data_IF_068631480397
#
_entry.id   IF_068631480397
#
_cell.length_a   1.000
_cell.length_b   1.000
_cell.length_c   1.000
_cell.angle_alpha   90.00
_cell.angle_beta   90.00
_cell.angle_gamma   90.00
#
_symmetry.space_group_name_H-M   'P 1'
#
loop_
_entity.id
_entity.type
_entity.pdbx_description
1 polymer ?
#
# COMPACT_ATOMS: atom_id res chain seq x y z
N UNK A 1 -58.81 -34.75 2.52
CA UNK A 1 -58.71 -34.08 4.10
C UNK A 1 -56.81 -34.30 3.56
N UNK A 2 -56.29 -32.55 3.41
CA UNK A 2 -55.15 -32.36 3.97
C UNK A 2 -54.58 -32.55 5.48
N UNK A 3 -53.86 -32.98 5.53
CA UNK A 3 -52.97 -33.16 6.87
C UNK A 3 -51.89 -32.05 7.03
N UNK A 4 -52.06 -30.63 6.84
CA UNK A 4 -50.62 -29.69 7.08
C UNK A 4 -50.36 -30.01 8.18
N UNK A 5 -49.14 -28.70 8.52
CA UNK A 5 -48.77 -28.59 9.37
C UNK A 5 -47.87 -29.34 10.35
N UNK A 6 -46.25 -29.24 11.09
CA UNK A 6 -45.69 -28.37 10.72
C UNK A 6 -44.04 -28.78 11.18
N UNK A 7 -43.48 -28.08 9.85
CA UNK A 7 -41.65 -28.08 10.17
C UNK A 7 -41.66 -27.79 11.41
N UNK A 8 -41.24 -28.74 12.32
CA UNK A 8 -40.01 -28.60 13.19
C UNK A 8 -38.80 -27.94 12.75
N UNK A 9 -38.64 -26.87 11.86
CA UNK A 9 -37.84 -25.88 11.28
C UNK A 9 -36.75 -25.16 11.96
N UNK A 10 -36.14 -25.96 13.32
CA UNK A 10 -34.98 -25.05 13.67
C UNK A 10 -34.09 -24.46 13.13
N UNK A 11 -34.33 -23.43 12.93
CA UNK A 11 -33.32 -22.17 11.38
C UNK A 11 -32.31 -21.46 12.90
N UNK A 12 -31.05 -21.82 12.58
CA UNK A 12 -30.36 -21.09 13.59
C UNK A 12 -29.48 -19.95 12.42
N UNK A 13 -29.60 -19.13 12.57
CA UNK A 13 -28.89 -17.84 11.68
C UNK A 13 -27.44 -17.33 12.37
N UNK A 14 -26.12 -17.69 11.50
CA UNK A 14 -25.21 -17.38 11.92
C UNK A 14 -24.92 -15.70 11.48
N UNK A 15 -24.44 -14.98 11.71
CA UNK A 15 -24.45 -13.75 10.92
C UNK A 15 -22.94 -13.40 11.44
N UNK A 16 -22.29 -13.52 10.14
CA UNK A 16 -20.69 -12.88 9.90
C UNK A 16 -20.61 -11.57 9.50
N UNK A 17 -19.78 -11.05 10.40
CA UNK A 17 -19.74 -9.42 9.87
C UNK A 17 -18.28 -9.29 9.92
N UNK A 18 -17.88 -8.84 8.48
CA UNK A 18 -16.32 -8.52 8.14
C UNK A 18 -16.12 -7.28 7.85
N UNK A 19 -15.26 -6.80 8.91
CA UNK A 19 -14.62 -5.33 8.66
C UNK A 19 -13.11 -5.58 8.69
N UNK A 20 -12.63 -4.75 7.44
CA UNK A 20 -11.57 -5.10 6.85
C UNK A 20 -11.72 -3.05 6.64
N UNK A 21 -10.60 -2.85 6.97
CA UNK A 21 -10.18 -1.57 7.00
C UNK A 21 -9.70 -1.10 5.29
N UNK A 22 -10.32 -0.77 4.54
CA UNK A 22 -10.85 -0.29 3.18
C UNK A 22 -10.70 1.27 3.19
N UNK A 23 -10.18 1.85 2.69
CA UNK A 23 -10.01 3.53 2.08
C UNK A 23 -11.22 3.24 0.93
N UNK A 24 -11.98 2.71 0.89
CA UNK A 24 -12.99 2.68 -0.14
C UNK A 24 -14.70 2.68 1.04
N UNK A 25 -14.80 2.59 2.23
CA UNK A 25 -15.57 2.42 2.62
C UNK A 25 -16.93 1.19 2.79
N UNK A 26 -16.47 0.52 2.22
CA UNK A 26 -17.15 -1.07 2.19
C UNK A 26 -18.19 -1.57 3.03
N UNK A 27 -19.22 -2.02 2.86
CA UNK A 27 -19.75 -2.67 4.31
C UNK A 27 -19.64 -3.92 4.94
N UNK A 28 -19.68 -4.22 5.86
CA UNK A 28 -19.63 -5.20 6.67
C UNK A 28 -20.15 -6.55 5.70
N UNK A 29 -19.41 -7.36 5.34
CA UNK A 29 -20.16 -8.60 4.72
C UNK A 29 -20.89 -8.92 5.29
N UNK A 30 -22.50 -8.98 5.56
CA UNK A 30 -23.03 -9.95 6.31
C UNK A 30 -23.39 -11.64 5.54
N UNK A 31 -23.12 -12.41 5.83
CA UNK A 31 -23.13 -14.00 5.15
C UNK A 31 -24.27 -14.72 6.67
N UNK A 32 -25.20 -15.05 5.92
CA UNK A 32 -26.56 -15.52 7.26
C UNK A 32 -26.23 -17.29 6.23
N UNK A 33 -26.55 -18.07 7.54
CA UNK A 33 -26.17 -19.01 6.89
C UNK A 33 -27.51 -20.17 8.16
N UNK A 34 -28.77 -20.92 7.55
CA UNK A 34 -29.69 -21.67 7.95
C UNK A 34 -29.23 -23.22 8.21
N UNK A 35 -29.42 -23.37 9.90
CA UNK A 35 -28.57 -24.59 10.11
C UNK A 35 -30.11 -25.28 10.46
N UNK A 36 -29.94 -26.98 10.37
CA UNK A 36 -31.36 -27.74 10.85
C UNK A 36 -30.77 -28.06 12.25
N UNK A 37 -29.55 -28.01 13.22
CA UNK A 37 -29.63 -28.59 14.41
C UNK A 37 -28.71 -27.36 14.95
N UNK A 38 -28.78 -26.75 16.19
CA UNK A 38 -27.51 -26.40 16.93
C UNK A 38 -26.53 -26.47 17.07
N UNK A 39 -25.88 -27.52 17.15
CA UNK A 39 -24.74 -28.24 17.10
C UNK A 39 -24.29 -28.13 15.34
N UNK A 40 -24.87 -28.33 14.32
CA UNK A 40 -24.13 -27.68 12.93
C UNK A 40 -23.96 -26.22 13.10
N UNK A 41 -24.79 -25.07 13.91
CA UNK A 41 -24.53 -23.68 13.94
C UNK A 41 -23.24 -23.30 14.62
N UNK A 42 -23.04 -24.52 15.72
CA UNK A 42 -21.88 -24.34 16.44
C UNK A 42 -20.64 -24.73 15.96
N UNK A 43 -20.78 -25.77 15.71
CA UNK A 43 -19.72 -26.66 14.56
C UNK A 43 -19.20 -25.61 13.47
N UNK A 44 -20.14 -24.71 12.57
CA UNK A 44 -19.61 -23.67 12.02
C UNK A 44 -19.20 -22.66 12.60
N UNK A 45 -19.56 -21.75 13.37
CA UNK A 45 -18.66 -20.83 14.63
C UNK A 45 -17.18 -21.29 14.70
N UNK A 46 -17.03 -22.71 15.81
CA UNK A 46 -16.05 -23.48 15.65
C UNK A 46 -14.58 -23.48 14.25
N UNK A 47 -15.56 -23.98 13.19
CA UNK A 47 -14.68 -23.78 12.10
C UNK A 47 -14.14 -22.40 11.67
N UNK A 48 -15.42 -21.52 12.02
CA UNK A 48 -14.59 -20.44 11.91
C UNK A 48 -13.76 -19.35 12.56
N UNK A 49 -13.95 -19.67 14.05
CA UNK A 49 -12.89 -19.07 15.41
C UNK A 49 -11.42 -19.82 15.11
N UNK A 50 -11.52 -21.22 14.83
CA UNK A 50 -9.73 -22.13 15.08
C UNK A 50 -9.16 -21.85 14.23
N UNK A 51 -8.74 -20.31 13.58
CA UNK A 51 -7.99 -20.02 12.84
C UNK A 51 -6.94 -21.02 11.44
N UNK A 52 -8.22 -21.68 11.35
CA UNK A 52 -7.78 -22.69 10.34
C UNK A 52 -9.09 -22.37 9.26
N UNK A 53 -10.64 -22.46 9.45
CA UNK A 53 -11.51 -22.10 8.17
C UNK A 53 -11.54 -21.10 7.75
N UNK A 54 -11.53 -19.42 8.87
CA UNK A 54 -11.87 -18.96 8.64
C UNK A 54 -10.24 -18.28 7.57
N UNK A 55 -9.06 -18.50 8.77
CA UNK A 55 -7.60 -17.62 8.26
C UNK A 55 -7.41 -18.61 6.81
N UNK A 56 -7.42 -19.91 6.67
CA UNK A 56 -6.97 -20.75 5.53
C UNK A 56 -8.04 -20.54 4.01
N UNK A 57 -9.35 -20.79 4.24
CA UNK A 57 -10.60 -20.56 3.15
C UNK A 57 -10.72 -19.10 3.03
N UNK A 58 -11.94 -18.68 3.85
CA UNK A 58 -12.75 -17.67 3.87
C UNK A 58 -11.64 -16.08 3.79
N UNK A 59 -10.50 -15.79 4.71
CA UNK A 59 -9.78 -14.65 4.89
C UNK A 59 -8.76 -14.93 3.04
N UNK A 60 -8.47 -15.75 2.64
CA UNK A 60 -7.51 -15.36 1.38
C UNK A 60 -9.10 -15.18 0.11
N UNK A 61 -9.60 -15.85 0.54
CA UNK A 61 -11.01 -15.63 -0.75
C UNK A 61 -11.93 -14.31 -0.51
N UNK A 62 -11.65 -13.29 0.35
CA UNK A 62 -12.63 -12.08 0.06
C UNK A 62 -11.26 -10.85 0.61
N UNK A 63 -10.10 -11.19 0.51
CA UNK A 63 -8.88 -10.65 0.36
C UNK A 63 -8.93 -9.67 1.80
N UNK A 64 -9.16 -10.87 3.26
CA UNK A 64 -8.85 -9.91 4.49
C UNK A 64 -7.60 -10.17 4.74
N UNK A 65 -7.16 -9.01 5.09
CA UNK A 65 -5.23 -9.16 5.84
C UNK A 65 -5.24 -7.76 6.29
N UNK A 66 -4.31 -7.60 6.82
CA UNK A 66 -4.04 -6.11 6.95
C UNK A 66 -3.61 -5.32 6.19
N UNK A 67 -3.76 -3.69 5.76
CA UNK A 67 -3.49 -2.93 5.36
C UNK A 67 -2.81 -1.79 5.59
N UNK A 68 -1.49 -1.62 4.90
CA UNK A 68 -0.64 -0.30 5.17
C UNK A 68 -0.99 0.36 4.65
N UNK A 69 -1.45 1.86 5.07
CA UNK A 69 -1.89 3.14 4.39
C UNK A 69 -0.57 4.24 4.56
N UNK A 70 -0.35 4.55 3.52
CA UNK A 70 0.63 6.01 4.16
C UNK A 70 -0.34 7.02 4.96
N UNK A 71 -0.34 7.39 5.64
CA UNK A 71 -0.76 8.84 6.49
C UNK A 71 0.16 9.76 7.23
N UNK A 72 -0.24 11.10 6.70
CA UNK A 72 0.84 11.96 6.96
C UNK A 72 2.23 11.11 6.78
N UNK A 73 2.80 10.24 5.67
CA UNK A 73 4.25 10.26 5.73
C UNK A 73 4.63 8.73 7.03
N UNK A 74 3.76 8.62 7.38
CA UNK A 74 3.93 7.23 8.31
C UNK A 74 3.05 6.28 8.04
N UNK A 75 3.74 5.00 7.97
CA UNK A 75 2.61 3.87 7.60
C UNK A 75 2.05 3.32 8.82
N UNK A 76 0.49 3.86 8.60
CA UNK A 76 -0.23 3.16 9.69
C UNK A 76 -0.68 1.61 8.99
N UNK A 77 -0.45 0.88 10.12
CA UNK A 77 -1.33 -0.41 9.88
C UNK A 77 -2.73 -0.47 10.08
N UNK A 78 -3.58 -0.56 9.55
CA UNK A 78 -4.67 -0.90 9.64
C UNK A 78 -5.01 -1.97 9.98
N UNK A 79 -5.62 -2.49 11.10
CA UNK A 79 -5.90 -3.63 11.62
C UNK A 79 -7.27 -4.57 10.39
N UNK A 80 -7.60 -5.35 10.19
CA UNK A 80 -8.34 -6.06 9.47
C UNK A 80 -8.91 -6.54 10.60
N UNK A 81 -10.25 -6.83 11.53
CA UNK A 81 -10.98 -7.55 12.10
C UNK A 81 -12.16 -8.13 11.84
N UNK A 82 -12.20 -9.45 11.90
CA UNK A 82 -13.39 -10.10 11.72
C UNK A 82 -14.18 -10.05 13.52
N UNK A 83 -15.46 -10.31 12.83
CA UNK A 83 -16.75 -10.56 13.95
C UNK A 83 -17.44 -11.67 13.53
N UNK A 84 -18.15 -12.51 13.90
CA UNK A 84 -19.06 -13.49 13.91
C UNK A 84 -19.80 -13.32 15.16
N UNK A 85 -21.37 -13.30 15.07
CA UNK A 85 -22.39 -13.84 16.01
C UNK A 85 -23.57 -14.73 15.55
N UNK A 86 -23.50 -15.50 16.59
CA UNK A 86 -24.63 -16.51 16.09
C UNK A 86 -25.77 -16.02 17.23
N UNK A 87 -26.97 -16.54 16.56
CA UNK A 87 -27.92 -16.23 17.28
C UNK A 87 -28.83 -17.22 16.91
N UNK A 88 -29.96 -17.74 17.99
CA UNK A 88 -31.06 -18.48 17.56
C UNK A 88 -32.26 -17.93 16.69
N UNK A 89 -33.72 -18.16 16.55
CA UNK A 89 -34.58 -17.02 16.22
C UNK A 89 -35.10 -16.47 17.29
N UNK A 90 -34.76 -16.56 18.43
CA UNK A 90 -35.71 -15.19 19.11
C UNK A 90 -34.69 -13.81 18.97
N UNK A 91 -33.53 -14.21 17.67
CA UNK A 91 -32.51 -13.08 18.36
C UNK A 91 -31.57 -13.10 19.35
N UNK A 92 -31.63 -14.04 20.50
CA UNK A 92 -30.57 -14.02 21.03
C UNK A 92 -28.89 -14.84 20.81
N UNK A 93 -28.43 -14.12 21.19
CA UNK A 93 -26.89 -14.45 20.91
C UNK A 93 -26.14 -15.69 21.66
N UNK A 94 -26.02 -17.17 20.96
CA UNK A 94 -25.93 -18.14 21.12
C UNK A 94 -24.08 -18.43 20.65
N UNK A 95 -23.95 -17.78 20.01
CA UNK A 95 -22.23 -17.88 20.05
C UNK A 95 -21.69 -16.20 19.97
N UNK A 96 -20.38 -15.77 19.92
CA UNK A 96 -19.91 -14.57 19.27
C UNK A 96 -18.33 -14.76 19.71
N UNK A 97 -17.48 -14.43 18.52
CA UNK A 97 -16.47 -14.33 18.27
C UNK A 97 -15.48 -13.04 17.80
N UNK A 98 -14.63 -12.91 18.18
CA UNK A 98 -13.88 -11.44 17.18
C UNK A 98 -12.06 -12.07 17.38
N UNK A 99 -11.54 -11.75 15.68
CA UNK A 99 -10.55 -12.19 15.47
C UNK A 99 -10.16 -10.95 14.66
N UNK A 100 -8.61 -10.41 15.42
CA UNK A 100 -8.28 -9.38 15.01
C UNK A 100 -6.80 -9.89 14.77
N UNK A 101 -6.30 -9.79 13.62
CA UNK A 101 -4.93 -10.27 13.01
C UNK A 101 -3.30 -9.31 13.69
N UNK A 102 -2.61 -8.82 14.78
CA UNK A 102 -1.84 -8.13 14.82
C UNK A 102 -1.25 -7.46 13.87
N UNK A 103 -1.16 -6.65 13.61
CA UNK A 103 -0.07 -5.86 12.93
C UNK A 103 1.09 -4.74 13.25
N UNK A 104 2.30 -5.33 12.36
CA UNK A 104 3.36 -4.28 12.73
C UNK A 104 3.31 -3.27 11.35
N UNK A 105 3.51 -1.88 11.24
CA UNK A 105 3.82 -1.39 10.20
C UNK A 105 5.39 -1.71 10.06
N UNK A 106 5.30 -2.23 8.56
CA UNK A 106 6.91 -2.60 8.19
C UNK A 106 7.35 -1.66 8.71
N UNK A 107 9.18 -1.27 9.18
CA UNK A 107 10.18 -0.80 9.86
C UNK A 107 11.23 -0.46 8.55
N UNK A 108 11.48 0.69 8.59
CA UNK A 108 12.92 1.02 7.38
C UNK A 108 13.48 1.96 7.96
N UNK A 109 14.63 2.67 7.31
CA UNK A 109 15.54 3.29 7.86
C UNK A 109 15.65 4.63 6.48
N UNK A 110 14.68 4.47 5.58
CA UNK A 110 14.82 4.96 4.29
C UNK A 110 14.24 6.48 4.76
N UNK A 111 14.97 7.26 4.17
CA UNK A 111 15.91 7.55 3.67
C UNK A 111 16.98 7.54 4.16
N UNK A 112 18.36 7.24 4.01
CA UNK A 112 19.80 6.31 4.12
C UNK A 112 20.63 7.20 4.26
N UNK A 113 20.26 8.56 3.96
CA UNK A 113 20.97 9.75 3.90
C UNK A 113 20.12 10.78 5.71
N UNK A 114 21.10 11.20 6.09
CA UNK A 114 20.46 11.78 7.45
C UNK A 114 19.75 13.50 7.17
N UNK A 115 18.26 12.77 6.62
CA UNK A 115 17.21 13.96 6.63
C UNK A 115 17.16 13.88 8.07
N UNK A 116 16.56 15.64 8.02
CA UNK A 116 15.66 16.19 9.30
C UNK A 116 14.56 15.40 9.37
N UNK A 117 14.55 14.26 10.42
CA UNK A 117 13.57 13.78 10.99
C UNK A 117 12.00 15.14 11.42
N UNK A 118 10.95 14.58 10.31
CA UNK A 118 9.68 15.61 11.04
C UNK A 118 9.75 16.58 9.42
N UNK A 119 10.41 16.17 8.14
CA UNK A 119 10.11 16.88 7.10
C UNK A 119 9.15 16.99 5.79
N UNK A 120 8.10 16.44 6.52
CA UNK A 120 6.66 16.13 5.53
C UNK A 120 6.17 17.16 5.11
N UNK A 121 6.14 18.60 6.22
CA UNK A 121 5.54 20.08 5.71
C UNK A 121 7.05 20.92 5.94
N UNK A 122 8.04 20.28 5.21
CA UNK A 122 9.12 20.99 5.20
C UNK A 122 9.67 21.23 3.75
N UNK A 123 9.10 20.36 2.87
CA UNK A 123 9.12 20.58 1.35
C UNK A 123 8.24 21.86 0.93
N UNK A 124 8.72 22.45 -0.22
CA UNK A 124 6.96 22.80 -1.24
C UNK A 124 6.53 21.80 -1.72
N UNK A 125 7.42 20.39 -1.91
CA UNK A 125 7.54 19.69 -2.82
C UNK A 125 6.42 18.12 -2.48
N UNK A 126 5.75 17.93 -3.77
CA UNK A 126 4.72 16.63 -3.64
C UNK A 126 4.76 15.78 -4.71
N UNK A 127 5.05 14.33 -4.73
CA UNK A 127 5.17 13.47 -5.86
C UNK A 127 3.53 12.46 -5.87
N UNK A 128 3.30 12.70 -7.14
CA UNK A 128 1.82 11.76 -6.87
C UNK A 128 1.79 11.23 -8.24
N UNK A 129 1.58 9.96 -8.04
CA UNK A 129 1.54 8.85 -9.27
C UNK A 129 0.36 9.42 -10.05
N UNK A 130 0.47 9.39 -11.41
CA UNK A 130 -0.47 10.00 -12.85
C UNK A 130 -0.68 9.09 -13.61
N UNK A 131 -0.14 8.36 -14.12
CA UNK A 131 -0.50 7.14 -15.18
C UNK A 131 0.72 5.83 -15.84
N UNK A 132 0.56 5.13 -16.00
CA UNK A 132 0.89 4.31 -16.88
C UNK A 132 1.38 4.40 -18.20
N UNK A 133 2.16 3.73 -19.11
CA UNK A 133 1.76 3.76 -20.44
C UNK A 133 2.99 2.56 -20.79
N UNK A 134 3.25 1.36 -21.65
CA UNK A 134 4.06 0.97 -22.45
C UNK A 134 4.81 1.74 -23.64
N UNK A 135 5.66 1.67 -23.49
CA UNK A 135 6.88 2.08 -24.90
C UNK A 135 8.40 1.40 -24.87
N UNK A 136 8.72 1.45 -25.77
CA UNK A 136 10.01 0.74 -26.35
C UNK A 136 10.28 -0.71 -25.00
N UNK A 137 9.39 -1.60 -25.09
CA UNK A 137 9.48 -2.73 -24.44
C UNK A 137 9.59 -2.74 -23.14
N UNK A 138 9.25 -1.25 -22.81
CA UNK A 138 9.11 -1.35 -21.37
C UNK A 138 7.62 -0.39 -20.76
N UNK A 139 7.33 -0.45 -19.16
CA UNK A 139 6.40 0.11 -18.59
C UNK A 139 6.56 1.04 -18.21
N UNK A 140 6.09 2.16 -18.58
CA UNK A 140 6.36 3.79 -17.86
C UNK A 140 5.01 3.78 -17.09
N UNK A 141 6.15 4.64 -15.89
CA UNK A 141 5.17 4.64 -14.62
C UNK A 141 5.21 6.27 -14.38
N UNK A 142 4.40 7.57 -14.61
CA UNK A 142 4.55 8.72 -14.33
C UNK A 142 3.97 9.23 -12.64
N UNK A 143 4.90 9.98 -12.67
CA UNK A 143 4.86 11.14 -11.22
C UNK A 143 4.69 12.44 -11.69
N UNK A 144 3.91 12.96 -11.04
CA UNK A 144 3.41 14.02 -11.66
C UNK A 144 4.38 14.98 -9.79
N UNK A 145 4.52 16.15 -9.93
CA UNK A 145 5.19 16.90 -8.95
C UNK A 145 4.43 18.06 -8.61
N UNK A 146 3.82 18.59 -7.39
CA UNK A 146 2.86 19.06 -7.43
C UNK A 146 3.65 20.12 -6.46
N UNK A 147 3.14 21.36 -6.40
CA UNK A 147 3.82 22.45 -5.60
C UNK A 147 2.62 23.12 -4.53
N UNK A 148 3.31 23.22 -3.29
CA UNK A 148 2.54 23.60 -2.68
C UNK A 148 3.40 24.84 -1.52
N UNK A 149 3.89 25.72 -1.78
CA UNK A 149 4.57 26.66 -1.15
C UNK A 149 3.81 27.40 0.37
N UNK A 150 2.44 27.44 0.45
CA UNK A 150 1.57 27.27 1.71
C UNK A 150 1.79 26.30 2.22
N UNK A 151 2.00 25.42 2.21
CA UNK A 151 2.36 24.12 3.50
C UNK A 151 3.35 24.18 4.19
N UNK A 152 4.42 25.09 3.23
CA UNK A 152 5.85 24.38 3.78
C UNK A 152 6.17 25.34 4.95
N UNK A 153 7.23 24.70 5.74
CA UNK A 153 8.38 25.48 6.62
C UNK A 153 9.39 24.92 6.97
N UNK A 154 10.21 25.99 6.99
CA UNK A 154 11.17 25.66 7.75
C UNK A 154 12.68 25.97 6.49
N UNK A 155 14.15 25.24 6.49
CA UNK A 155 15.23 25.50 5.16
C UNK A 155 14.56 25.24 4.11
N UNK A 156 13.91 23.90 4.15
CA UNK A 156 13.40 23.07 2.76
C UNK A 156 12.45 23.92 1.90
N UNK A 157 12.19 25.21 2.54
CA UNK A 157 11.25 25.59 1.71
C UNK A 157 11.14 26.76 0.56
N UNK A 158 12.72 27.21 0.66
CA UNK A 158 13.12 27.73 -0.59
C UNK A 158 14.39 26.61 -1.16
N UNK A 159 13.75 25.50 -1.05
CA UNK A 159 14.96 24.35 -1.91
C UNK A 159 14.57 24.37 -3.14
N UNK A 160 15.68 24.11 -3.99
CA UNK A 160 14.97 23.77 -5.53
C UNK A 160 14.99 21.64 -5.71
N UNK A 161 14.38 21.40 -6.59
CA UNK A 161 14.50 19.80 -6.74
C UNK A 161 15.49 19.42 -7.86
N UNK A 162 16.27 18.66 -7.43
CA UNK A 162 17.38 17.98 -8.19
C UNK A 162 17.40 16.96 -8.62
N UNK A 163 17.08 15.83 -7.15
CA UNK A 163 17.10 14.46 -7.35
C UNK A 163 15.29 13.77 -6.17
N UNK A 164 15.42 13.40 -6.73
CA UNK A 164 14.03 12.22 -5.98
C UNK A 164 14.63 11.09 -6.03
N UNK A 165 15.07 10.34 -4.91
CA UNK A 165 15.09 8.86 -4.63
C UNK A 165 13.97 8.16 -4.21
N UNK A 166 14.32 6.74 -4.81
CA UNK A 166 13.03 6.19 -4.48
C UNK A 166 13.66 4.40 -3.86
N UNK A 167 12.85 4.11 -3.13
CA UNK A 167 13.03 2.64 -2.06
C UNK A 167 13.29 1.36 -3.17
N UNK A 168 13.60 0.73 -3.78
CA UNK A 168 13.18 -0.63 -4.45
C UNK A 168 12.49 -1.34 -3.12
N UNK A 169 12.02 -2.79 -3.95
CA UNK A 169 11.65 -3.72 -2.98
C UNK A 169 12.77 -4.78 -2.32
N UNK A 170 14.13 -4.47 -2.39
CA UNK A 170 15.20 -5.10 -2.19
C UNK A 170 16.18 -4.84 -3.34
N UNK A 171 17.25 -6.17 -3.49
CA UNK A 171 17.93 -5.81 -4.49
C UNK A 171 18.30 -6.37 -5.81
N UNK A 172 17.15 -7.26 -5.72
CA UNK A 172 16.72 -7.93 -7.19
C UNK A 172 16.12 -7.13 -7.91
N UNK A 173 15.67 -5.59 -7.55
CA UNK A 173 15.08 -5.07 -8.36
C UNK A 173 15.76 -3.66 -8.82
N UNK A 174 17.27 -3.59 -8.59
CA UNK A 174 18.04 -2.56 -8.85
C UNK A 174 18.53 -2.66 -10.61
N UNK A 175 18.25 -3.75 -11.17
CA UNK A 175 18.14 -3.67 -12.72
C UNK A 175 17.06 -2.96 -13.43
N UNK A 176 15.56 -4.00 -12.64
CA UNK A 176 14.66 -3.03 -13.03
C UNK A 176 13.97 -1.98 -14.25
N UNK A 177 14.88 -1.16 -13.59
CA UNK A 177 14.82 -0.24 -14.40
C UNK A 177 15.81 0.47 -15.60
N UNK A 178 15.41 0.51 -16.84
CA UNK A 178 16.10 0.86 -18.15
C UNK A 178 16.31 2.23 -17.51
N UNK A 179 15.33 3.36 -17.15
CA UNK A 179 16.10 4.61 -16.87
C UNK A 179 14.61 5.72 -16.80
N UNK A 180 14.98 6.69 -16.80
CA UNK A 180 13.72 7.50 -16.59
C UNK A 180 13.69 8.58 -17.69
N UNK A 181 12.75 9.63 -17.92
CA UNK A 181 11.89 11.13 -18.24
C UNK A 181 11.84 11.93 -18.02
N UNK A 182 11.86 13.12 -17.91
CA UNK A 182 11.23 14.19 -17.12
C UNK A 182 10.63 15.21 -18.14
N UNK A 183 9.18 15.90 -18.39
CA UNK A 183 8.54 16.56 -18.67
C UNK A 183 9.23 17.57 -19.87
N UNK A 184 10.04 17.99 -18.85
CA UNK A 184 10.45 19.39 -19.29
C UNK A 184 11.90 18.98 -20.26
N UNK A 185 12.09 17.90 -20.32
CA UNK A 185 13.52 17.34 -21.20
C UNK A 185 12.64 16.58 -22.06
N UNK A 186 12.12 16.44 -23.08
CA UNK A 186 10.74 15.67 -23.43
C UNK A 186 11.60 14.35 -24.44
N UNK A 187 13.01 14.70 -24.96
CA UNK A 187 13.62 14.12 -25.59
C UNK A 187 14.96 13.44 -25.07
N UNK A 188 15.18 13.31 -23.26
CA UNK A 188 16.17 13.15 -22.88
C UNK A 188 15.61 11.73 -22.30
N UNK A 189 16.00 10.37 -22.18
CA UNK A 189 16.11 9.35 -21.92
C UNK A 189 17.34 9.28 -20.99
N UNK A 190 17.14 9.56 -19.17
CA UNK A 190 18.32 9.33 -18.50
C UNK A 190 18.50 8.00 -17.76
N UNK A 191 19.66 7.48 -17.95
CA UNK A 191 20.24 6.26 -17.66
C UNK A 191 20.27 6.23 -15.95
N UNK A 192 19.69 5.68 -15.31
CA UNK A 192 18.87 5.37 -14.37
C UNK A 192 20.77 5.74 -12.84
N UNK A 193 20.81 5.89 -12.01
CA UNK A 193 21.60 6.16 -11.04
C UNK A 193 20.74 5.37 -10.06
N UNK A 194 22.21 4.73 -9.28
CA UNK A 194 21.57 3.94 -7.96
C UNK A 194 22.18 4.10 -7.08
N UNK A 195 22.11 3.05 -5.62
CA UNK A 195 22.85 3.45 -4.17
C UNK A 195 22.83 1.93 -3.89
N UNK A 196 23.14 1.15 -3.39
CA UNK A 196 23.04 -0.01 -2.37
C UNK A 196 23.04 0.42 -0.67
N UNK A 197 22.37 0.42 -0.08
CA UNK A 197 22.38 0.67 1.55
C UNK A 197 21.58 -0.48 2.35
N UNK A 198 22.44 0.09 3.31
CA UNK A 198 22.04 -1.49 4.39
C UNK A 198 20.85 -0.77 5.30
N UNK A 199 19.68 -1.52 5.34
CA UNK A 199 18.49 -1.18 6.09
C UNK A 199 18.45 -1.98 7.25
N UNK A 200 18.64 -1.62 8.81
CA UNK A 200 18.81 -2.63 10.25
C UNK A 200 17.00 -2.35 10.37
N UNK A 201 16.09 -2.52 9.91
CA UNK A 201 14.50 -2.27 10.56
C UNK A 201 13.83 -3.36 9.75
N UNK A 202 14.11 -3.31 8.70
CA UNK A 202 13.59 -4.07 7.59
C UNK A 202 13.30 -5.47 8.36
N UNK A 203 14.81 -6.15 8.54
CA UNK A 203 14.60 -7.94 8.80
C UNK A 203 15.20 -7.82 10.41
N UNK A 204 15.19 -6.75 10.99
CA UNK A 204 15.79 -7.42 12.59
C UNK A 204 15.28 -8.58 13.07
N UNK A 205 16.64 -9.22 13.75
CA UNK A 205 18.06 -8.79 13.38
C UNK A 205 19.05 -8.75 12.63
N UNK A 206 18.74 -9.04 11.20
CA UNK A 206 19.63 -9.10 10.05
C UNK A 206 19.04 -7.68 9.24
N UNK A 207 20.19 -7.18 8.72
CA UNK A 207 19.70 -6.11 8.04
C UNK A 207 19.71 -6.39 6.77
N UNK A 208 18.46 -5.88 5.98
CA UNK A 208 18.47 -6.29 4.70
C UNK A 208 19.44 -5.14 3.68
N UNK A 209 19.99 -5.60 2.44
CA UNK A 209 20.47 -5.04 1.55
C UNK A 209 18.98 -4.56 0.86
N UNK A 210 19.52 -2.85 0.40
CA UNK A 210 17.85 -2.44 -0.73
C UNK A 210 18.72 -1.77 -1.80
N UNK A 211 18.29 -1.41 -2.88
CA UNK A 211 18.58 -0.65 -3.80
C UNK A 211 17.78 0.90 -3.90
N UNK A 212 18.65 1.44 -3.91
CA UNK A 212 17.90 3.14 -4.34
C UNK A 212 17.83 3.82 -5.40
N UNK A 213 16.66 3.73 -6.04
CA UNK A 213 16.93 4.40 -7.28
C UNK A 213 16.99 5.83 -7.43
N UNK A 214 17.92 6.54 -8.35
CA UNK A 214 17.84 8.04 -8.08
C UNK A 214 17.72 8.84 -9.64
N UNK A 215 16.30 9.54 -9.16
CA UNK A 215 15.98 10.41 -10.50
C UNK A 215 16.47 11.59 -10.68
N UNK A 216 17.79 12.34 -10.83
CA UNK A 216 18.84 13.17 -10.74
C UNK A 216 18.80 14.73 -11.94
N UNK A 217 19.16 15.24 -11.43
CA UNK A 217 19.09 16.05 -12.36
C UNK A 217 18.21 16.80 -13.03
N UNK A 218 17.39 17.30 -12.11
CA UNK A 218 16.06 17.42 -12.53
C UNK A 218 16.15 19.22 -12.96
N UNK A 219 16.92 20.11 -12.09
CA UNK A 219 16.75 21.13 -12.26
C UNK A 219 14.98 21.62 -12.23
N UNK A 220 14.65 21.42 -11.16
CA UNK A 220 13.33 22.46 -10.76
C UNK A 220 13.04 22.51 -9.71
N UNK A 221 12.72 23.83 -9.81
CA UNK A 221 12.68 25.01 -8.45
C UNK A 221 10.56 24.81 -8.40
N UNK A 222 10.20 25.89 -7.34
CA UNK A 222 8.61 25.93 -7.48
C UNK A 222 8.30 26.66 -8.32
N UNK A 223 9.12 27.58 -9.51
CA UNK A 223 8.63 28.04 -10.35
C UNK A 223 7.89 27.29 -11.78
N UNK A 224 9.13 26.25 -11.84
CA UNK A 224 9.02 25.38 -13.08
C UNK A 224 8.55 23.99 -12.84
N UNK A 225 8.50 23.68 -11.20
CA UNK A 225 8.18 22.14 -11.09
C UNK A 225 6.71 21.77 -10.97
N UNK A 226 5.80 22.80 -10.72
CA UNK A 226 4.67 22.38 -10.86
C UNK A 226 3.79 21.79 -11.93
N UNK A 227 3.37 20.33 -11.69
CA UNK A 227 2.83 19.90 -12.90
C UNK A 227 3.95 18.91 -13.75
N UNK A 228 5.03 19.00 -13.18
CA UNK A 228 6.48 18.59 -14.43
C UNK A 228 5.67 16.68 -14.01
N UNK A 229 6.26 16.06 -14.84
CA UNK A 229 5.78 14.62 -14.62
C UNK A 229 7.80 14.13 -15.10
N UNK A 230 7.76 13.35 -13.43
CA UNK A 230 8.89 12.34 -13.85
C UNK A 230 7.92 11.08 -13.94
N UNK A 231 8.82 10.22 -15.35
CA UNK A 231 8.44 8.67 -15.86
C UNK A 231 9.78 7.69 -15.73
N UNK A 232 9.15 6.64 -14.76
CA UNK A 232 10.23 6.00 -14.65
C UNK A 232 10.19 4.52 -15.39
N UNK A 233 11.04 4.21 -16.40
CA UNK A 233 11.00 2.89 -17.35
C UNK A 233 10.81 1.90 -16.88
N UNK A 234 10.12 0.83 -16.21
CA UNK A 234 10.46 -0.30 -15.47
C UNK A 234 10.43 -1.45 -16.78
N UNK A 235 11.39 -2.33 -17.02
CA UNK A 235 11.82 -3.40 -17.76
C UNK A 235 10.61 -4.37 -18.20
N UNK A 236 9.86 -4.39 -19.07
CA UNK A 236 8.23 -4.90 -18.95
C UNK A 236 8.38 -6.42 -18.84
N UNK A 237 10.02 -6.96 -19.25
CA UNK A 237 10.43 -8.58 -18.98
C UNK A 237 11.40 -8.97 -17.74
N UNK A 238 11.60 -8.14 -16.85
CA UNK A 238 12.66 -7.30 -16.09
C UNK A 238 12.07 -8.04 -14.55
N UNK A 239 12.95 -7.95 -13.27
CA UNK A 239 12.80 -8.74 -12.14
C UNK A 239 11.69 -8.24 -11.44
N UNK A 240 11.28 -6.66 -11.74
CA UNK A 240 10.36 -6.02 -11.02
C UNK A 240 9.17 -5.19 -12.67
N UNK A 241 8.77 -5.94 -12.85
CA UNK A 241 7.88 -5.09 -14.10
C UNK A 241 6.67 -4.11 -14.08
N UNK A 242 6.52 -4.35 -12.91
CA UNK A 242 5.24 -3.19 -11.81
C UNK A 242 5.80 -2.26 -11.00
N UNK A 243 5.10 -1.26 -10.97
CA UNK A 243 5.36 -0.79 -9.55
C UNK A 243 5.17 -1.26 -8.33
N UNK A 244 4.23 -2.16 -8.15
CA UNK A 244 4.24 -2.98 -7.13
C UNK A 244 5.32 -3.63 -6.93
N UNK A 245 5.65 -4.63 -7.59
CA UNK A 245 6.77 -5.37 -7.44
C UNK A 245 8.59 -4.10 -7.23
N UNK A 246 8.05 -3.01 -7.97
CA UNK A 246 9.65 -2.45 -7.28
C UNK A 246 9.70 -1.94 -6.33
N UNK A 247 8.50 -1.17 -5.61
CA UNK A 247 8.35 -0.50 -4.90
C UNK A 247 8.54 -0.95 -3.40
N UNK A 248 8.87 -0.78 -2.58
CA UNK A 248 9.28 -1.86 -1.33
C UNK A 248 8.02 -1.91 -0.60
N UNK A 249 7.11 -3.07 -0.11
CA UNK A 249 6.08 -3.12 -0.12
C UNK A 249 4.67 -2.78 -0.35
N UNK A 250 4.99 -2.85 -2.26
CA UNK A 250 3.93 -1.88 -2.81
C UNK A 250 3.74 -0.69 -2.62
N UNK A 251 4.25 -0.09 -1.84
CA UNK A 251 4.15 1.59 -1.76
C UNK A 251 5.65 2.45 -2.10
N UNK A 252 5.96 3.31 -3.12
CA UNK A 252 6.50 4.26 -3.60
C UNK A 252 7.22 5.10 -2.55
N UNK A 253 7.98 4.80 -2.11
CA UNK A 253 8.52 5.66 -1.10
C UNK A 253 10.10 6.61 -1.54
N UNK A 254 9.83 8.00 -1.56
CA UNK A 254 10.88 8.50 -2.28
C UNK A 254 11.13 9.76 -1.06
N UNK A 255 12.42 9.94 -1.89
CA UNK A 255 12.86 11.26 -0.81
C UNK A 255 13.56 12.41 -1.81
N UNK A 256 13.05 13.95 -1.04
CA UNK A 256 13.16 14.73 -1.95
C UNK A 256 14.87 15.66 -1.77
N UNK A 257 15.44 15.76 -2.73
CA UNK A 257 16.75 16.36 -2.76
C UNK A 257 17.36 18.26 -3.12
N UNK A 258 17.84 19.15 -2.46
CA UNK A 258 18.14 20.07 -3.25
C UNK A 258 19.50 19.86 -3.88
N UNK A 259 20.27 20.66 -4.78
CA UNK A 259 20.97 20.63 -5.71
C UNK A 259 22.34 20.82 -4.71
N UNK A 260 22.38 20.86 -3.54
CA UNK A 260 23.43 20.74 -2.13
C UNK A 260 23.53 19.37 -1.63
N UNK A 261 22.60 18.40 -2.37
CA UNK A 261 22.43 17.19 -1.73
C UNK A 261 21.86 16.88 0.08
N UNK A 262 21.29 18.38 0.13
CA UNK A 262 20.29 18.11 1.15
C UNK A 262 19.19 17.68 1.18
N UNK A 263 18.81 17.07 2.18
CA UNK A 263 17.29 15.92 2.01
C UNK A 263 16.26 17.06 3.16
N UNK A 264 15.37 16.66 2.58
CA UNK A 264 14.22 17.98 2.51
C UNK A 264 12.87 17.67 3.13
N UNK A 265 12.66 15.71 2.59
CA UNK A 265 11.27 15.26 2.51
C UNK A 265 11.32 13.84 2.28
N UNK A 266 10.89 13.22 2.80
CA UNK A 266 10.73 11.63 3.41
C UNK A 266 8.91 11.45 3.15
N UNK A 267 8.28 11.15 2.08
CA UNK A 267 7.16 10.75 1.84
C UNK A 267 6.64 9.34 0.86
N UNK A 268 5.87 9.49 0.66
CA UNK A 268 4.94 8.21 -0.36
C UNK A 268 4.48 9.01 -1.42
N UNK A 269 4.65 8.34 -3.00
CA UNK A 269 3.89 8.81 -3.81
C UNK A 269 2.50 8.42 -3.85
N UNK A 270 1.29 9.03 -3.29
CA UNK A 270 0.13 8.87 -3.38
C UNK A 270 -0.82 8.78 -4.76
N UNK A 271 -1.55 7.69 -4.74
CA UNK A 271 -1.79 7.08 -6.21
C UNK A 271 -2.99 6.08 -5.70
N UNK A 272 -3.81 5.91 -6.64
CA UNK A 272 -5.13 4.59 -6.31
C UNK A 272 -4.50 3.58 -7.17
N UNK A 273 -3.71 2.62 -6.29
CA UNK A 273 -3.42 1.58 -6.85
C UNK A 273 -2.45 1.42 -8.63
N UNK A 274 -1.38 1.54 -7.69
CA UNK A 274 -0.33 1.01 -8.50
C UNK A 274 -0.95 -0.03 -10.11
N UNK A 275 -1.63 -1.50 -9.76
CA UNK A 275 -2.00 -2.06 -10.10
C UNK A 275 -3.44 -2.81 -10.56
N UNK A 276 -4.55 -2.66 -9.27
CA UNK A 276 -5.64 -3.13 -8.96
C UNK A 276 -6.89 -2.47 -9.86
N UNK A 277 -7.06 -2.66 -11.02
CA UNK A 277 -7.51 -2.67 -11.96
C UNK A 277 -7.67 -4.03 -12.36
N UNK A 278 -8.27 -4.98 -11.84
CA UNK A 278 -8.73 -6.12 -11.90
C UNK A 278 -10.14 -5.39 -12.95
N UNK A 279 -9.44 -5.67 -14.84
CA UNK A 279 -10.23 -5.63 -15.72
C UNK A 279 -11.78 -6.91 -15.24
N UNK A 280 -12.75 -6.13 -14.92
CA UNK A 280 -13.86 -6.84 -15.26
C UNK A 280 -14.50 -7.31 -16.91
#
# INVERSE_FOLDING_TARGET
MDKGYELTKDFYCAQLNVSAPRPNNRPAMRVCGDFKLESEARSFGTYLSDGGGFRNDLAPAIGFGNYIVPVFGQRICLVSELSYIVTDRTGKICDQYTYSEGCKPPQDEFPYCTCKPGAMLSTPYNVTYTRKFASNGNNNYCFRVNVDTKRCVGRCCSMDLDKVEWMSNGMNCRYAVAGFTVSTKPNAFVAPVWSTETDNLITAPNPAQVAVLKTNNLNLDVRNANGVEICIALKANGKCPTMEDFCYDGLCKYAIFDRSAGCCANDFAEGNDFGYNRRR
#
